data_IF_643359114824
#
_entry.id   IF_643359114824
#
_cell.length_a   1.000
_cell.length_b   1.000
_cell.length_c   1.000
_cell.angle_alpha   90.00
_cell.angle_beta   90.00
_cell.angle_gamma   90.00
#
_symmetry.space_group_name_H-M   'P 1'
#
loop_
_entity.id
_entity.type
_entity.pdbx_description
1 polymer ?
#
# COMPACT_ATOMS: atom_id res chain seq x y z
N UNK A 1 -53.39 27.69 30.16
CA UNK A 1 -52.92 26.93 30.53
C UNK A 1 -52.26 25.59 29.08
N UNK A 2 -51.42 25.62 29.01
CA UNK A 2 -50.33 24.38 28.10
C UNK A 2 -49.52 24.90 27.08
N UNK A 3 -48.13 24.97 27.41
CA UNK A 3 -47.33 25.09 26.40
C UNK A 3 -46.94 24.00 25.91
N UNK A 4 -46.63 23.89 24.61
CA UNK A 4 -45.78 22.76 23.74
C UNK A 4 -44.33 23.16 23.36
N UNK A 5 -43.81 22.94 23.46
CA UNK A 5 -42.69 22.82 23.69
C UNK A 5 -41.77 22.01 22.72
N UNK A 6 -41.27 22.72 21.45
CA UNK A 6 -40.99 22.02 20.41
C UNK A 6 -39.70 21.40 20.45
N UNK A 7 -39.55 20.25 20.48
CA UNK A 7 -37.73 19.77 20.86
C UNK A 7 -37.45 19.09 19.40
N UNK A 8 -36.47 20.22 18.55
CA UNK A 8 -35.76 20.37 17.76
C UNK A 8 -34.38 19.14 17.88
N UNK A 9 -35.19 17.82 17.19
CA UNK A 9 -33.81 16.66 17.59
C UNK A 9 -33.35 16.76 15.73
N UNK A 10 -32.31 17.48 16.42
CA UNK A 10 -30.61 17.95 15.42
C UNK A 10 -29.92 16.31 15.14
N UNK A 11 -30.48 15.59 14.43
CA UNK A 11 -30.34 14.00 13.67
C UNK A 11 -28.40 14.77 13.47
N UNK A 12 -27.44 14.68 13.54
CA UNK A 12 -26.19 15.01 12.76
C UNK A 12 -25.93 13.35 11.89
N UNK A 13 -26.51 13.34 11.05
CA UNK A 13 -25.74 12.04 10.22
C UNK A 13 -24.27 12.40 9.86
N UNK A 14 -23.36 11.69 10.95
CA UNK A 14 -21.98 11.77 10.29
C UNK A 14 -21.75 10.91 9.37
N UNK A 15 -21.95 11.59 8.01
CA UNK A 15 -21.52 11.31 6.73
C UNK A 15 -19.85 10.75 6.81
N UNK A 16 -19.67 9.46 7.13
CA UNK A 16 -18.51 8.68 6.56
C UNK A 16 -17.92 8.65 5.52
N UNK A 17 -17.87 9.48 5.42
CA UNK A 17 -16.84 9.58 3.56
C UNK A 17 -15.53 8.36 3.77
N UNK A 18 -16.04 7.38 3.28
CA UNK A 18 -14.83 6.37 2.68
C UNK A 18 -14.60 6.88 2.02
N UNK A 19 -12.89 7.25 2.00
CA UNK A 19 -12.46 7.91 1.05
C UNK A 19 -11.75 6.53 0.42
N UNK A 20 -12.04 6.24 -0.96
CA UNK A 20 -11.49 5.21 -1.94
C UNK A 20 -10.05 6.81 -2.17
N UNK A 21 -9.50 5.49 -1.42
CA UNK A 21 -7.85 6.09 -1.62
C UNK A 21 -7.67 5.85 -3.05
N UNK A 22 -7.03 6.38 -4.06
CA UNK A 22 -7.13 7.00 -5.57
C UNK A 22 -6.20 5.38 -5.88
N UNK A 23 -6.75 4.56 -6.61
CA UNK A 23 -5.99 3.43 -7.12
C UNK A 23 -4.65 3.96 -8.63
N UNK A 24 -3.74 3.37 -7.85
CA UNK A 24 -2.53 3.51 -8.53
C UNK A 24 -2.31 2.73 -9.59
N UNK A 25 -2.63 2.81 -10.96
CA UNK A 25 -2.24 1.96 -12.04
C UNK A 25 -0.93 0.81 -12.04
N UNK A 26 -1.08 0.05 -12.33
CA UNK A 26 0.67 -0.92 -12.23
C UNK A 26 0.93 -0.10 -13.11
N UNK A 27 0.55 0.69 -13.67
CA UNK A 27 1.60 1.41 -14.96
C UNK A 27 1.54 2.94 -14.88
N UNK A 28 0.97 3.46 -13.77
CA UNK A 28 1.20 4.56 -13.08
C UNK A 28 2.49 5.08 -12.21
N UNK A 29 3.32 6.00 -12.62
CA UNK A 29 4.39 6.24 -11.70
C UNK A 29 3.40 6.61 -10.18
N UNK A 30 4.37 5.43 -8.92
CA UNK A 30 3.71 5.53 -7.81
C UNK A 30 4.53 6.96 -7.67
N UNK A 31 3.37 7.62 -6.79
CA UNK A 31 3.66 9.07 -6.79
C UNK A 31 4.77 9.25 -5.42
N UNK A 32 6.03 9.75 -6.00
CA UNK A 32 7.17 9.57 -5.06
C UNK A 32 7.07 10.17 -3.76
N UNK A 33 6.55 9.73 -2.70
CA UNK A 33 6.50 9.91 -1.44
C UNK A 33 7.94 10.02 -0.56
N UNK A 34 8.64 10.93 -0.57
CA UNK A 34 9.56 11.31 0.32
C UNK A 34 9.30 11.47 1.91
N UNK A 35 7.79 11.90 2.14
CA UNK A 35 7.39 12.13 3.16
C UNK A 35 5.85 11.78 3.49
N UNK A 36 5.67 11.36 4.27
CA UNK A 36 4.00 10.82 4.51
C UNK A 36 3.77 10.76 5.76
N UNK A 37 2.27 10.87 6.06
CA UNK A 37 2.05 10.64 7.36
C UNK A 37 1.12 9.20 7.87
N UNK A 38 1.74 8.55 8.59
CA UNK A 38 1.32 7.41 9.27
C UNK A 38 -0.20 7.12 9.14
N UNK A 39 -1.32 5.75 9.11
CA UNK A 39 -2.57 5.44 8.74
C UNK A 39 -2.87 6.60 9.86
N UNK A 40 -3.00 6.39 11.27
CA UNK A 40 -3.52 7.07 12.54
C UNK A 40 -3.50 8.87 11.83
N UNK A 41 -2.10 8.72 11.57
CA UNK A 41 -1.19 10.81 11.41
C UNK A 41 -0.75 10.61 12.82
N UNK A 42 -0.55 9.76 13.17
CA UNK A 42 0.44 9.90 14.63
C UNK A 42 1.39 10.76 14.40
N UNK A 43 1.77 9.48 13.61
CA UNK A 43 3.40 9.43 12.93
C UNK A 43 3.54 10.26 11.57
N UNK A 44 4.58 10.49 11.22
CA UNK A 44 5.44 11.30 10.17
C UNK A 44 6.66 10.73 9.47
N UNK A 45 7.19 10.03 8.84
CA UNK A 45 7.62 9.41 8.36
C UNK A 45 8.42 10.36 7.27
N UNK A 46 10.08 10.53 6.78
CA UNK A 46 10.57 11.57 6.09
C UNK A 46 12.10 11.06 5.64
N UNK A 47 12.27 11.11 4.56
CA UNK A 47 13.77 11.18 3.99
C UNK A 47 14.33 12.66 4.05
N UNK A 48 15.69 12.40 5.23
CA UNK A 48 16.76 13.80 5.63
C UNK A 48 18.00 13.37 5.46
N UNK A 49 18.73 14.34 4.37
CA UNK A 49 19.93 14.38 4.36
C UNK A 49 20.98 15.05 5.54
N UNK A 50 21.32 14.44 6.25
CA UNK A 50 22.60 15.34 7.02
C UNK A 50 24.14 15.05 6.52
N UNK A 51 24.77 15.62 6.03
CA UNK A 51 26.22 15.34 6.10
C UNK A 51 26.33 14.42 4.81
N UNK A 52 25.86 14.65 4.10
CA UNK A 52 26.00 13.64 2.71
C UNK A 52 25.61 11.97 3.52
N UNK A 53 24.80 11.64 4.27
CA UNK A 53 24.04 10.67 4.71
C UNK A 53 22.93 10.77 4.71
N UNK A 54 22.13 9.68 4.25
CA UNK A 54 20.85 9.27 3.95
C UNK A 54 20.27 8.82 5.44
N UNK A 55 19.06 9.70 5.92
CA UNK A 55 18.66 8.88 7.17
C UNK A 55 16.93 8.87 6.78
N UNK A 56 16.14 7.80 6.71
CA UNK A 56 15.03 7.50 6.98
C UNK A 56 14.33 8.11 8.75
N UNK A 57 13.46 9.23 8.92
CA UNK A 57 13.28 9.90 10.52
C UNK A 57 11.75 9.60 10.26
N UNK A 58 11.36 9.31 11.53
CA UNK A 58 9.97 9.29 11.90
C UNK A 58 10.09 10.41 13.20
N UNK A 59 8.97 11.01 13.37
CA UNK A 59 8.12 11.66 14.60
C UNK A 59 6.97 11.68 14.65
N UNK A 60 6.11 12.33 16.00
CA UNK A 60 5.45 12.53 16.31
C UNK A 60 4.71 13.61 15.30
N UNK A 61 3.59 13.82 15.84
CA UNK A 61 2.75 15.33 15.04
C UNK A 61 3.08 16.48 15.61
N UNK A 62 3.95 16.81 16.89
CA UNK A 62 4.78 17.53 17.29
C UNK A 62 5.76 17.76 16.71
N UNK A 63 6.39 17.16 15.91
CA UNK A 63 7.74 17.04 15.63
C UNK A 63 8.72 16.77 16.24
N UNK A 64 8.38 15.91 17.23
CA UNK A 64 9.03 15.10 18.29
C UNK A 64 9.51 13.86 17.73
N UNK A 65 11.23 13.76 17.37
CA UNK A 65 11.83 12.77 16.56
C UNK A 65 11.75 11.40 17.80
N UNK A 66 10.94 10.43 16.53
CA UNK A 66 10.78 8.95 17.47
C UNK A 66 12.06 7.96 17.24
N UNK A 67 12.69 8.11 15.86
CA UNK A 67 13.56 7.17 15.39
C UNK A 67 14.05 7.73 14.81
N UNK A 68 15.67 7.49 14.16
CA UNK A 68 16.06 7.96 12.80
C UNK A 68 16.86 6.52 12.28
N UNK A 69 16.78 6.35 11.34
CA UNK A 69 17.52 5.29 10.70
C UNK A 69 18.53 5.70 9.80
N UNK A 70 19.95 5.43 9.82
CA UNK A 70 20.75 5.72 8.63
C UNK A 70 20.55 4.36 7.53
N UNK A 71 20.84 5.48 6.37
CA UNK A 71 20.88 4.56 5.03
C UNK A 71 21.75 4.46 4.65
N UNK A 72 23.35 4.51 4.65
CA UNK A 72 24.16 4.55 3.99
C UNK A 72 24.34 4.33 2.70
N UNK A 73 24.96 5.43 1.88
CA UNK A 73 24.76 5.65 -0.06
C UNK A 73 23.94 4.97 -0.81
N UNK A 74 23.15 5.27 -0.19
CA UNK A 74 21.77 5.92 -0.79
C UNK A 74 21.92 6.95 -1.78
N UNK A 75 21.46 6.62 -3.56
CA UNK A 75 21.30 7.63 -3.82
C UNK A 75 19.96 8.20 -4.27
N UNK A 76 19.05 7.66 -3.90
CA UNK A 76 17.72 7.88 -4.40
C UNK A 76 16.84 6.61 -3.33
N UNK A 77 15.83 7.75 -2.83
CA UNK A 77 15.31 6.91 -1.44
C UNK A 77 13.49 7.68 -1.75
N UNK A 78 12.77 6.90 -1.36
CA UNK A 78 11.12 6.98 -2.41
C UNK A 78 10.23 6.04 -1.67
N UNK A 79 9.10 6.44 -2.21
CA UNK A 79 7.77 5.77 -2.15
C UNK A 79 7.68 5.29 -0.37
N UNK A 80 7.83 5.97 0.68
CA UNK A 80 7.31 5.40 2.23
C UNK A 80 6.09 4.91 1.55
N UNK A 81 5.64 3.88 1.95
CA UNK A 81 4.39 3.16 2.91
C UNK A 81 3.78 2.83 3.91
N UNK A 82 2.65 2.98 4.85
CA UNK A 82 2.58 2.60 6.00
C UNK A 82 1.84 1.34 6.30
N UNK A 83 2.16 0.54 6.90
CA UNK A 83 0.94 -0.26 7.16
C UNK A 83 -0.19 0.14 8.36
N UNK A 84 -0.99 -0.56 8.60
CA UNK A 84 -2.52 0.71 8.82
C UNK A 84 -2.45 0.27 10.46
N UNK A 85 -1.05 -0.69 11.08
CA UNK A 85 -0.26 -0.81 12.51
C UNK A 85 0.66 0.39 12.84
N UNK A 86 0.09 1.16 12.11
CA UNK A 86 1.55 1.77 12.13
C UNK A 86 3.16 1.78 12.76
N UNK A 87 3.74 0.55 13.12
CA UNK A 87 4.61 0.01 13.44
C UNK A 87 5.50 -0.27 12.19
N UNK A 88 4.74 -0.88 11.02
CA UNK A 88 5.78 -1.04 10.16
C UNK A 88 6.17 -0.40 8.65
N UNK A 89 6.35 0.31 8.05
CA UNK A 89 6.42 0.96 7.09
C UNK A 89 7.74 0.27 6.11
N UNK A 90 7.18 0.37 4.54
CA UNK A 90 8.27 0.02 3.51
C UNK A 90 8.89 1.64 2.71
N UNK A 91 9.50 1.04 1.82
CA UNK A 91 10.39 2.31 1.25
C UNK A 91 11.39 1.77 0.08
N UNK A 92 11.43 2.62 -0.95
CA UNK A 92 12.25 2.03 -2.19
C UNK A 92 14.09 2.54 -1.59
N UNK A 93 14.63 2.00 -2.05
CA UNK A 93 15.79 2.65 -2.33
C UNK A 93 16.92 2.39 -3.98
N UNK A 94 17.52 3.57 -4.34
CA UNK A 94 18.02 2.96 -5.75
C UNK A 94 17.38 2.40 -6.88
N UNK A 95 16.10 2.79 -6.60
CA UNK A 95 15.04 1.90 -7.28
C UNK A 95 15.39 0.60 -7.90
N UNK A 96 15.62 -0.29 -6.83
CA UNK A 96 16.70 -1.05 -7.06
C UNK A 96 15.80 -2.49 -5.36
N UNK A 97 15.78 -1.60 -4.60
CA UNK A 97 15.40 -2.25 -3.74
C UNK A 97 14.22 -1.84 -2.60
N UNK A 98 13.88 -2.88 -1.88
CA UNK A 98 12.27 -2.57 -1.25
C UNK A 98 12.75 -2.76 0.23
N UNK A 99 12.66 -2.24 1.10
CA UNK A 99 12.65 -2.39 2.38
C UNK A 99 11.84 -2.39 3.64
N UNK A 100 12.01 -3.07 4.31
CA UNK A 100 10.58 -3.24 5.14
C UNK A 100 11.30 -2.41 6.58
N UNK A 101 10.78 -1.31 7.13
CA UNK A 101 11.25 -0.74 8.36
C UNK A 101 9.93 -1.66 9.58
N UNK A 102 10.98 -1.98 10.41
CA UNK A 102 10.06 -2.05 11.96
C UNK A 102 10.57 -0.94 13.22
N UNK A 103 9.37 0.02 12.93
CA UNK A 103 9.41 1.14 14.27
C UNK A 103 9.94 0.84 15.89
N UNK A 104 9.29 -0.54 16.43
CA UNK A 104 9.53 -0.65 17.24
C UNK A 104 11.01 -1.48 17.57
N UNK A 105 11.53 -1.93 16.62
CA UNK A 105 12.82 -2.95 16.95
C UNK A 105 14.16 -2.18 15.88
N UNK A 106 13.15 -0.89 15.85
CA UNK A 106 14.38 0.28 14.65
C UNK A 106 15.12 -0.48 13.68
N UNK A 107 14.75 -1.50 13.10
CA UNK A 107 15.45 -2.45 11.96
C UNK A 107 15.41 -2.81 10.96
N UNK A 108 16.21 -2.58 9.66
CA UNK A 108 15.31 -2.42 8.37
C UNK A 108 15.71 -3.87 7.86
N UNK A 109 14.79 -4.86 7.17
CA UNK A 109 15.12 -5.96 6.41
C UNK A 109 14.47 -5.43 4.89
N UNK A 110 15.73 -5.95 4.29
CA UNK A 110 15.34 -6.36 2.38
C UNK A 110 14.40 -7.22 2.13
N UNK A 111 13.56 -6.78 1.68
CA UNK A 111 12.16 -7.76 0.77
C UNK A 111 11.97 -8.35 -0.23
N UNK A 112 12.96 -7.48 -1.15
CA UNK A 112 13.16 -7.58 -2.74
C UNK A 112 14.32 -6.48 -2.87
N UNK A 113 15.15 -7.12 -3.88
CA UNK A 113 16.13 -6.53 -4.66
C UNK A 113 15.99 -6.95 -6.45
N UNK A 114 16.26 -6.40 -6.69
CA UNK A 114 16.60 -6.39 -8.61
C UNK A 114 17.85 -5.89 -8.86
N UNK A 115 18.77 -7.66 -9.36
CA UNK A 115 19.76 -7.06 -10.00
C UNK A 115 20.46 -6.79 -11.36
N UNK A 116 18.94 -6.52 -12.12
CA UNK A 116 19.16 -6.92 -13.51
C UNK A 116 18.10 -5.76 -14.51
N UNK A 117 17.68 -5.02 -13.89
CA UNK A 117 16.63 -3.70 -14.50
C UNK A 117 17.82 -2.78 -14.64
N UNK A 118 17.57 -2.29 -16.07
CA UNK A 118 17.79 -1.11 -16.82
C UNK A 118 16.89 0.35 -16.65
N UNK A 119 15.67 0.01 -16.12
CA UNK A 119 15.03 0.42 -15.89
C UNK A 119 14.61 0.61 -14.13
N UNK A 120 14.65 2.06 -13.90
CA UNK A 120 13.67 2.41 -12.50
C UNK A 120 12.65 1.59 -12.11
N UNK A 121 12.41 0.60 -11.06
CA UNK A 121 11.32 0.18 -10.51
C UNK A 121 10.73 0.93 -9.70
N UNK A 122 8.83 0.91 -10.24
CA UNK A 122 8.15 1.14 -9.14
C UNK A 122 7.82 -0.40 -8.19
N UNK A 123 8.01 -0.92 -7.62
CA UNK A 123 7.93 -1.82 -6.60
C UNK A 123 6.10 -1.94 -6.72
N UNK A 124 5.46 -1.24 -6.72
CA UNK A 124 3.80 -0.47 -6.16
C UNK A 124 3.45 -1.43 -4.96
N UNK A 125 4.48 -0.50 -3.93
CA UNK A 125 4.14 -1.57 -2.61
C UNK A 125 2.46 -1.31 -1.48
N UNK A 126 1.62 -1.75 -1.43
CA UNK A 126 0.45 -1.65 -1.31
C UNK A 126 0.16 -2.47 0.33
N UNK A 127 0.04 -2.01 1.52
CA UNK A 127 -0.57 -2.81 2.21
C UNK A 127 -1.66 -3.31 2.70
N UNK A 128 -1.54 -4.12 2.85
CA UNK A 128 -3.30 -4.78 3.29
C UNK A 128 -3.82 -3.80 4.36
N UNK A 129 -5.00 -3.74 4.21
CA UNK A 129 -6.03 -3.27 5.35
C UNK A 129 -5.72 -3.42 6.81
N UNK A 130 -5.55 -4.68 7.13
CA UNK A 130 -5.47 -5.05 8.49
C UNK A 130 -3.77 -5.13 8.92
N UNK A 131 -3.26 -4.95 8.06
CA UNK A 131 -1.36 -4.78 8.25
C UNK A 131 -0.51 -5.40 8.12
N UNK A 132 -1.32 -6.51 8.10
CA UNK A 132 -0.23 -7.96 8.11
C UNK A 132 0.49 -8.53 6.90
N UNK A 133 -0.46 -8.14 5.56
CA UNK A 133 0.62 -8.00 4.34
C UNK A 133 0.70 -7.28 3.48
N UNK A 134 1.97 -7.12 2.61
CA UNK A 134 2.04 -6.19 1.53
C UNK A 134 2.10 -7.05 0.42
N UNK A 135 1.37 -6.26 -0.57
CA UNK A 135 1.76 -7.07 -1.77
C UNK A 135 2.63 -5.67 -2.44
N UNK A 136 3.15 -6.29 -3.78
CA UNK A 136 4.25 -5.37 -4.63
C UNK A 136 4.76 -6.55 -5.56
N UNK A 137 4.97 -5.78 -6.13
CA UNK A 137 5.58 -6.06 -8.09
C UNK A 137 7.04 -6.30 -7.78
N UNK A 138 7.48 -7.63 -8.03
CA UNK A 138 9.00 -7.78 -8.30
C UNK A 138 9.35 -7.93 -9.90
N UNK A 139 10.65 -8.08 -9.83
CA UNK A 139 11.52 -7.80 -11.37
C UNK A 139 12.70 -8.85 -11.25
N UNK A 140 13.16 -9.87 -10.29
CA UNK A 140 13.79 -10.40 -10.65
C UNK A 140 13.51 -11.58 -11.98
N UNK A 141 12.73 -11.61 -12.78
CA UNK A 141 12.54 -12.06 -13.76
C UNK A 141 11.72 -11.21 -14.76
N UNK A 142 11.92 -11.36 -16.36
CA UNK A 142 10.94 -10.66 -17.04
C UNK A 142 9.93 -10.48 -17.34
N UNK A 143 9.16 -11.36 -16.61
CA UNK A 143 7.45 -11.21 -16.13
C UNK A 143 7.21 -10.46 -15.01
N UNK A 144 7.93 -9.66 -14.08
CA UNK A 144 7.37 -9.11 -13.02
C UNK A 144 6.41 -9.21 -12.41
N UNK A 145 6.59 -10.35 -11.23
CA UNK A 145 5.87 -11.03 -11.08
C UNK A 145 5.29 -10.20 -9.91
N UNK A 146 3.67 -9.99 -9.43
CA UNK A 146 2.78 -9.78 -8.37
C UNK A 146 3.45 -11.15 -7.14
N UNK A 147 3.86 -10.05 -5.99
CA UNK A 147 3.84 -11.37 -4.78
C UNK A 147 2.88 -10.52 -4.12
N UNK A 148 3.18 -11.25 -2.60
CA UNK A 148 2.18 -11.04 -1.07
C UNK A 148 3.62 -11.15 -0.14
N UNK A 149 4.43 -10.21 0.76
CA UNK A 149 4.93 -10.81 2.01
C UNK A 149 4.03 -10.97 3.15
N UNK A 150 4.59 -11.44 3.87
CA UNK A 150 3.53 -11.58 5.17
C UNK A 150 4.28 -11.50 6.09
N UNK A 151 4.04 -10.86 7.70
CA UNK A 151 4.61 -9.74 8.82
C UNK A 151 5.04 -11.33 9.53
N UNK A 152 3.47 -12.01 9.76
CA UNK A 152 3.53 -13.13 10.91
C UNK A 152 5.03 -14.12 9.91
N UNK A 153 4.83 -14.80 8.98
CA UNK A 153 5.71 -15.73 8.09
C UNK A 153 7.19 -15.26 7.52
N UNK A 154 7.32 -14.25 8.13
CA UNK A 154 8.39 -13.07 7.18
C UNK A 154 9.25 -13.44 6.09
N UNK A 155 7.90 -14.11 4.89
CA UNK A 155 8.72 -14.29 3.76
C UNK A 155 7.58 -13.77 2.55
N UNK A 156 7.85 -13.64 1.45
CA UNK A 156 7.05 -13.02 0.00
C UNK A 156 6.33 -15.08 -1.30
N UNK A 157 4.92 -14.35 -1.27
CA UNK A 157 4.95 -16.02 -1.95
C UNK A 157 4.24 -15.01 -3.40
N UNK A 158 4.29 -16.02 -4.16
CA UNK A 158 3.86 -15.51 -5.22
C UNK A 158 2.40 -15.17 -5.53
N UNK A 159 1.16 -14.22 -6.12
CA UNK A 159 0.28 -14.07 -6.49
C UNK A 159 -0.19 -15.21 -7.83
N UNK A 160 -0.95 -16.08 -7.60
CA UNK A 160 -0.95 -17.01 -8.51
C UNK A 160 -1.86 -17.00 -9.66
N UNK A 161 -1.54 -15.35 -10.21
CA UNK A 161 -2.15 -15.02 -11.36
C UNK A 161 -1.34 -14.54 -12.34
N UNK A 162 -1.06 -14.50 -13.77
CA UNK A 162 0.48 -14.31 -14.40
C UNK A 162 0.38 -12.81 -14.54
N UNK A 163 1.51 -12.26 -14.89
CA UNK A 163 1.51 -10.92 -14.46
C UNK A 163 1.46 -10.16 -15.74
N UNK A 164 1.29 -11.14 -17.00
CA UNK A 164 1.32 -10.17 -18.04
C UNK A 164 -0.41 -9.72 -18.83
N UNK A 165 -1.12 -10.29 -17.85
CA UNK A 165 -2.52 -10.64 -17.57
C UNK A 165 -3.29 -9.88 -17.08
N UNK A 166 -2.00 -8.93 -15.48
CA UNK A 166 -3.06 -8.34 -14.64
C UNK A 166 -2.51 -6.77 -15.13
N UNK A 167 -4.03 -6.12 -15.00
CA UNK A 167 -4.17 -4.84 -15.40
C UNK A 167 -4.26 -3.96 -14.46
N UNK A 168 -4.47 -4.22 -13.01
CA UNK A 168 -4.79 -3.75 -12.22
C UNK A 168 -4.74 -4.43 -10.78
N UNK A 169 -4.03 -4.44 -10.10
CA UNK A 169 -3.96 -5.02 -8.29
C UNK A 169 -4.11 -3.84 -7.10
N UNK A 170 -5.07 -4.29 -6.24
CA UNK A 170 -5.41 -3.38 -4.92
C UNK A 170 -6.34 -3.92 -3.83
N UNK A 171 -6.48 -3.25 -2.92
CA UNK A 171 -6.37 -3.72 -1.84
C UNK A 171 -8.17 -3.66 -1.89
N UNK A 172 -9.27 -3.92 -1.26
CA UNK A 172 -10.34 -3.41 -0.68
C UNK A 172 -10.66 -3.21 0.62
N UNK A 173 -10.65 -1.89 1.02
CA UNK A 173 -10.33 -1.86 2.09
C UNK A 173 -11.02 -2.31 3.53
N UNK A 174 -12.42 -2.49 3.22
CA UNK A 174 -13.06 -2.73 4.31
C UNK A 174 -12.90 -4.36 4.27
N UNK A 175 -12.82 -5.19 3.63
CA UNK A 175 -13.10 -6.76 3.34
C UNK A 175 -11.26 -7.28 3.43
N UNK A 176 -10.61 -6.68 3.65
CA UNK A 176 -9.13 -6.82 3.33
C UNK A 176 -8.74 -7.81 2.22
N UNK A 177 -9.31 -7.97 0.99
CA UNK A 177 -9.34 -8.68 -0.33
C UNK A 177 -8.38 -7.76 -0.87
N UNK A 178 -7.98 -8.90 -1.90
CA UNK A 178 -6.95 -8.20 -3.25
C UNK A 178 -8.03 -8.34 -4.11
N UNK A 179 -8.35 -7.31 -5.06
CA UNK A 179 -8.76 -7.37 -5.74
C UNK A 179 -7.90 -7.20 -6.91
N UNK A 180 -7.72 -7.85 -8.48
CA UNK A 180 -7.11 -8.47 -9.32
C UNK A 180 -7.70 -8.01 -10.93
N UNK A 181 -7.32 -7.00 -11.14
CA UNK A 181 -7.80 -6.91 -12.55
C UNK A 181 -7.55 -7.55 -13.90
N UNK A 182 -7.97 -8.11 -14.82
CA UNK A 182 -7.14 -8.62 -15.82
C UNK A 182 -7.86 -8.61 -16.88
N UNK A 183 -6.93 -8.15 -18.16
CA UNK A 183 -7.16 -8.10 -19.62
C UNK A 183 -8.10 -9.42 -20.24
N UNK A 184 -7.78 -10.11 -19.34
CA UNK A 184 -9.03 -11.75 -19.91
C UNK A 184 -10.26 -11.95 -19.69
N UNK A 185 -11.04 -11.72 -21.25
CA UNK A 185 -12.78 -11.67 -21.22
C UNK A 185 -13.02 -13.23 -20.25
N UNK A 186 -13.32 -12.85 -18.63
CA UNK A 186 -13.81 -13.92 -17.97
C UNK A 186 -15.38 -13.52 -18.33
N UNK A 187 -15.85 -14.09 -18.27
CA UNK A 187 -17.36 -13.98 -17.77
C UNK A 187 -17.53 -13.80 -16.29
N UNK A 188 -16.89 -14.38 -15.28
CA UNK A 188 -17.53 -14.61 -13.87
C UNK A 188 -16.14 -14.23 -13.03
N UNK A 189 -16.56 -13.43 -12.18
CA UNK A 189 -15.72 -13.28 -11.01
C UNK A 189 -15.23 -14.64 -10.84
N UNK A 190 -13.53 -14.75 -9.90
CA UNK A 190 -13.16 -16.37 -10.21
C UNK A 190 -12.54 -15.66 -8.28
N UNK A 191 -13.16 -16.38 -7.54
CA UNK A 191 -12.40 -16.48 -6.10
C UNK A 191 -11.42 -17.03 -5.86
N UNK A 192 -9.87 -16.68 -5.09
CA UNK A 192 -8.87 -17.36 -4.69
C UNK A 192 -8.52 -16.96 -3.44
N UNK A 193 -7.62 -18.25 -2.95
CA UNK A 193 -7.19 -17.54 -1.05
C UNK A 193 -5.85 -18.36 -1.16
N UNK A 194 -5.05 -16.75 -0.80
CA UNK A 194 -3.86 -17.33 -0.31
C UNK A 194 -3.38 -16.85 1.02
N UNK A 195 -3.20 -18.18 1.86
CA UNK A 195 -4.10 -18.34 3.71
C UNK A 195 -4.49 -17.93 4.12
N UNK A 196 -4.80 -16.36 4.48
CA UNK A 196 -5.48 -15.85 5.10
C UNK A 196 -6.08 -14.71 4.50
N UNK A 197 -5.89 -14.68 3.31
CA UNK A 197 -6.07 -13.56 2.42
C UNK A 197 -6.81 -14.17 1.54
N UNK A 198 -7.98 -13.54 0.94
CA UNK A 198 -9.10 -13.46 -0.02
C UNK A 198 -8.58 -12.60 -1.17
N UNK A 199 -8.50 -13.10 -2.52
CA UNK A 199 -8.56 -12.67 -3.63
C UNK A 199 -9.34 -12.58 -4.53
N UNK A 200 -9.69 -11.91 -5.71
CA UNK A 200 -11.11 -11.73 -6.27
C UNK A 200 -10.42 -11.42 -7.91
N UNK A 201 -10.64 -12.11 -8.90
CA UNK A 201 -10.04 -11.98 -10.43
C UNK A 201 -11.29 -11.24 -10.73
N UNK A 202 -10.91 -9.77 -11.95
CA UNK A 202 -12.63 -9.87 -12.67
C UNK A 202 -12.03 -9.13 -13.84
N UNK A 203 -12.75 -9.35 -14.93
CA UNK A 203 -12.67 -8.65 -16.04
C UNK A 203 -13.34 -7.25 -16.20
N UNK A 204 -11.93 -6.23 -17.00
CA UNK A 204 -12.25 -4.97 -16.72
C UNK A 204 -13.94 -5.04 -18.00
N UNK A 205 -14.20 -5.85 -18.28
CA UNK A 205 -15.55 -5.86 -18.76
C UNK A 205 -16.78 -5.90 -18.43
N UNK A 206 -16.61 -6.13 -16.85
CA UNK A 206 -17.78 -5.99 -15.74
C UNK A 206 -17.60 -4.20 -15.04
N UNK A 207 -16.73 -3.68 -15.43
CA UNK A 207 -16.57 -2.52 -14.77
C UNK A 207 -17.67 -1.26 -15.20
N UNK A 208 -17.81 -1.33 -16.66
CA UNK A 208 -19.07 -1.00 -17.79
C UNK A 208 -20.47 -0.57 -17.19
N UNK A 209 -20.76 -1.97 -16.38
CA UNK A 209 -22.28 -1.80 -16.18
C UNK A 209 -22.87 -1.39 -14.88
N UNK A 210 -22.08 -0.23 -14.43
CA UNK A 210 -22.85 0.59 -13.26
C UNK A 210 -24.34 1.44 -13.79
N UNK A 211 -25.26 0.85 -13.56
CA UNK A 211 -26.61 1.35 -13.91
C UNK A 211 -26.78 2.97 -14.11
N UNK A 212 -28.01 2.97 -15.62
CA UNK A 212 -28.08 3.82 -16.24
C UNK A 212 -29.23 4.37 -15.19
N UNK A 213 -29.38 5.99 -14.67
CA UNK A 213 -29.67 6.60 -13.81
C UNK A 213 -31.04 6.97 -14.85
N UNK A 214 -31.83 5.94 -13.93
CA UNK A 214 -33.59 6.19 -13.89
C UNK A 214 -34.25 7.36 -13.09
#
# INVERSE_FOLDING_TARGET
>A
MMNCTMKILIVIQLMLFHLLVNAQNINGLASQSNETWSFSKELKAKFVNKQSLNYLVISNSEGRIITEHLIPRAKHLANITWASSDQYLTFTENNRNLWLFNIVDKSATLIEHSFQSKKPLNFNAQWSPNGQWMQYLSNNNSRYPAKMYSLKRKRAYLVPVASDVIVDIAWHDSKNELVINTDQSTKEQTEMSLYDIKMTLQSEEQIVQVIPFD
#
